data_IF_650739491869
#
_entry.id   IF_650739491869
#
_cell.length_a   1.000
_cell.length_b   1.000
_cell.length_c   1.000
_cell.angle_alpha   90.00
_cell.angle_beta   90.00
_cell.angle_gamma   90.00
#
_symmetry.space_group_name_H-M   'P 1'
#
loop_
_entity.id
_entity.type
_entity.pdbx_description
1 polymer ?
#
# COMPACT_ATOMS: atom_id res chain seq x y z
N UNK A 1 -14.01 -17.78 11.52
CA UNK A 1 -13.27 -16.52 10.78
C UNK A 1 -12.66 -17.13 9.45
N UNK A 2 -13.22 -17.03 8.54
CA UNK A 2 -12.69 -17.22 7.33
C UNK A 2 -11.80 -16.28 6.98
N UNK A 3 -11.61 -14.84 7.12
CA UNK A 3 -11.23 -13.94 6.28
C UNK A 3 -9.92 -13.29 7.05
N UNK A 4 -9.65 -14.18 8.17
CA UNK A 4 -7.84 -13.63 9.01
C UNK A 4 -7.03 -14.77 8.02
N UNK A 5 -7.25 -15.70 7.59
CA UNK A 5 -6.76 -16.27 6.82
C UNK A 5 -6.36 -15.86 5.47
N UNK A 6 -6.68 -15.13 4.87
CA UNK A 6 -6.42 -14.26 3.71
C UNK A 6 -5.41 -12.75 4.00
N UNK A 7 -4.58 -12.99 3.15
CA UNK A 7 -3.41 -12.57 2.22
C UNK A 7 -3.91 -10.75 1.99
N UNK A 8 -5.06 -10.54 1.67
CA UNK A 8 -6.24 -9.50 1.65
C UNK A 8 -6.09 -8.73 2.53
N UNK A 9 -6.57 -9.50 4.33
CA UNK A 9 -7.07 -8.64 5.33
C UNK A 9 -5.97 -8.44 6.12
N UNK A 10 -4.91 -9.43 6.06
CA UNK A 10 -3.55 -8.69 6.63
C UNK A 10 -3.11 -7.82 5.60
N UNK A 11 -3.20 -7.79 4.60
CA UNK A 11 -2.38 -6.46 4.13
C UNK A 11 -3.30 -5.62 4.22
N UNK A 12 -4.40 -5.27 4.23
CA UNK A 12 -5.32 -4.09 4.45
C UNK A 12 -5.11 -3.60 6.26
N UNK A 13 -4.79 -4.53 6.62
CA UNK A 13 -4.99 -4.39 8.53
C UNK A 13 -3.41 -3.33 8.30
N UNK A 14 -2.58 -4.22 7.95
CA UNK A 14 -1.01 -3.19 7.76
C UNK A 14 -1.23 -1.77 7.15
N UNK A 15 -1.83 -1.30 6.17
CA UNK A 15 -1.63 -0.24 5.31
C UNK A 15 -2.44 0.66 6.29
N UNK A 16 -3.60 0.11 7.28
CA UNK A 16 -4.48 0.69 8.19
C UNK A 16 -3.42 1.00 9.60
N UNK A 17 -2.27 0.09 9.80
CA UNK A 17 -1.60 0.74 10.98
C UNK A 17 -0.72 1.41 10.60
N UNK A 18 0.02 1.58 8.65
CA UNK A 18 0.97 2.24 8.67
C UNK A 18 0.48 3.84 8.53
N UNK A 19 -1.05 3.93 8.14
CA UNK A 19 -1.37 5.36 7.77
C UNK A 19 -1.92 6.24 9.52
N UNK A 20 -1.93 4.74 10.03
CA UNK A 20 -2.09 5.54 11.53
C UNK A 20 -0.93 5.75 12.36
N UNK A 21 -0.09 4.91 11.72
CA UNK A 21 1.61 5.72 12.57
C UNK A 21 1.74 7.04 12.28
N UNK A 22 1.86 7.25 10.64
CA UNK A 22 1.91 8.48 10.22
C UNK A 22 0.92 9.50 10.81
N UNK A 23 -0.05 8.87 11.28
CA UNK A 23 -1.29 10.55 11.95
C UNK A 23 -0.49 10.82 13.13
N UNK A 24 -0.42 9.56 13.76
CA UNK A 24 0.35 10.19 15.06
C UNK A 24 1.88 10.66 15.11
N UNK A 25 2.49 11.32 13.83
CA UNK A 25 3.45 12.16 13.59
C UNK A 25 4.93 10.95 14.08
N UNK A 26 4.55 9.78 13.92
CA UNK A 26 5.82 9.52 14.14
C UNK A 26 6.79 8.55 12.82
N UNK A 27 6.14 9.39 11.70
CA UNK A 27 7.22 9.24 10.63
C UNK A 27 6.70 10.37 9.61
N UNK A 28 7.40 11.44 9.95
CA UNK A 28 7.89 12.89 9.67
C UNK A 28 8.27 12.88 7.44
N UNK A 29 9.16 11.50 7.66
CA UNK A 29 9.60 11.76 5.83
C UNK A 29 8.34 10.86 4.92
N UNK A 30 7.48 10.63 5.40
CA UNK A 30 6.68 9.88 4.67
C UNK A 30 7.24 8.45 4.35
N UNK A 31 8.08 7.76 4.37
CA UNK A 31 9.10 6.27 4.11
C UNK A 31 8.22 4.98 4.30
N UNK A 32 6.88 5.05 5.30
CA UNK A 32 6.40 4.13 5.46
C UNK A 32 5.21 3.68 4.71
N UNK A 33 4.82 5.28 4.47
CA UNK A 33 3.46 5.16 3.69
C UNK A 33 4.26 4.89 2.23
N UNK A 34 4.65 5.59 1.38
CA UNK A 34 5.62 5.88 0.46
C UNK A 34 6.63 5.07 0.52
N UNK A 35 7.51 4.76 0.83
CA UNK A 35 8.40 3.75 0.91
C UNK A 35 8.15 2.34 0.42
N UNK A 36 7.29 2.00 1.34
CA UNK A 36 7.04 0.11 1.25
C UNK A 36 6.03 0.07 0.62
N UNK A 37 5.71 0.88 -0.15
CA UNK A 37 4.99 0.73 -1.39
C UNK A 37 5.16 1.04 -2.59
N UNK A 38 5.40 -0.12 -3.58
CA UNK A 38 6.43 0.29 -4.79
C UNK A 38 5.50 0.66 -5.75
N UNK A 39 4.33 0.51 -5.72
CA UNK A 39 3.27 0.64 -6.82
C UNK A 39 3.26 2.42 -6.35
N UNK A 40 2.86 2.77 -5.12
CA UNK A 40 2.59 4.66 -4.99
C UNK A 40 3.95 5.08 -4.82
N UNK A 41 5.17 4.27 -4.40
CA UNK A 41 6.47 5.34 -4.58
C UNK A 41 6.59 5.54 -6.49
N UNK A 42 6.68 4.75 -7.32
CA UNK A 42 6.43 4.73 -8.35
C UNK A 42 5.77 6.06 -9.06
N UNK A 43 4.55 6.51 -8.79
CA UNK A 43 3.57 7.55 -8.81
C UNK A 43 3.29 8.58 -8.44
N UNK A 44 4.23 8.21 -6.68
CA UNK A 44 4.11 9.42 -5.84
C UNK A 44 5.25 10.86 -6.58
N UNK A 45 5.58 10.73 -7.62
CA UNK A 45 6.89 11.94 -8.08
C UNK A 45 6.85 11.84 -9.59
N UNK A 46 5.63 11.14 -10.21
CA UNK A 46 5.05 11.58 -11.61
C UNK A 46 4.09 12.85 -11.41
N UNK A 47 4.32 13.12 -12.89
CA UNK A 47 2.82 14.63 -12.66
C UNK A 47 1.55 13.73 -13.93
N UNK A 48 0.58 14.70 -13.27
CA UNK A 48 0.25 15.14 -12.49
C UNK A 48 0.37 14.62 -10.54
N UNK A 49 0.16 13.22 -10.73
CA UNK A 49 -0.21 12.30 -9.63
C UNK A 49 0.50 12.94 -7.96
N UNK A 50 1.89 13.92 -8.28
CA UNK A 50 2.57 14.20 -7.34
C UNK A 50 1.98 14.98 -6.62
N UNK A 51 0.66 16.20 -7.27
CA UNK A 51 0.10 16.82 -6.82
C UNK A 51 -1.33 16.72 -5.81
N UNK A 52 -1.87 15.17 -6.24
CA UNK A 52 -2.56 14.71 -5.45
C UNK A 52 -2.26 13.83 -4.41
N UNK A 53 -0.41 13.48 -4.46
CA UNK A 53 -0.08 12.80 -3.14
C UNK A 53 0.64 13.86 -2.71
N UNK A 54 1.02 14.83 -3.26
CA UNK A 54 1.70 15.65 -1.62
C UNK A 54 0.96 17.04 -1.70
N UNK A 55 1.35 17.62 -0.54
CA UNK A 55 0.47 18.93 0.16
C UNK A 55 1.79 20.03 0.10
N UNK A 56 1.66 20.38 -1.09
CA UNK A 56 2.79 21.68 -1.08
C UNK A 56 2.41 22.96 -0.84
N UNK A 57 1.05 22.98 -0.25
CA UNK A 57 0.36 24.44 0.41
C UNK A 57 0.67 24.71 1.50
N UNK A 58 1.13 23.48 2.15
CA UNK A 58 1.30 23.54 3.97
C UNK A 58 2.79 23.03 4.25
N UNK A 59 3.59 23.60 3.74
CA UNK A 59 5.39 23.14 4.03
C UNK A 59 5.67 23.61 5.16
N UNK A 60 6.22 23.36 6.08
CA UNK A 60 6.44 23.96 7.31
C UNK A 60 8.07 24.24 7.06
N UNK A 61 8.69 23.47 6.38
CA UNK A 61 9.79 23.75 6.03
C UNK A 61 10.54 23.93 4.90
N UNK A 62 9.84 24.40 3.68
CA UNK A 62 10.42 24.09 2.38
C UNK A 62 12.05 23.69 1.82
N UNK A 63 12.75 23.99 3.06
CA UNK A 63 14.62 23.87 2.88
C UNK A 63 14.46 22.06 2.97
N UNK A 64 13.20 21.89 3.77
CA UNK A 64 13.22 20.32 3.90
C UNK A 64 11.81 19.28 2.99
N UNK A 65 12.64 19.25 1.76
CA UNK A 65 11.49 18.18 1.05
C UNK A 65 10.90 16.99 1.71
N UNK A 66 11.65 16.55 2.68
CA UNK A 66 11.20 15.25 3.28
C UNK A 66 9.58 15.87 4.17
N UNK A 67 9.37 17.06 4.54
CA UNK A 67 8.57 17.52 5.73
C UNK A 67 7.02 17.96 4.40
N UNK A 68 6.76 17.21 3.56
CA UNK A 68 5.94 17.52 2.62
C UNK A 68 4.91 16.65 3.24
N UNK A 69 3.73 17.67 3.25
CA UNK A 69 2.58 16.44 4.08
C UNK A 69 1.68 15.78 2.81
N UNK A 70 0.81 14.86 3.57
CA UNK A 70 0.66 14.10 2.49
C UNK A 70 -0.98 14.38 2.25
N UNK A 71 -1.31 14.17 1.04
CA UNK A 71 -2.58 14.21 0.97
C UNK A 71 -3.50 13.19 1.47
N UNK A 72 -4.53 13.09 1.83
CA UNK A 72 -5.86 12.07 1.96
C UNK A 72 -5.83 11.37 0.35
N UNK A 73 -5.81 11.50 -0.55
CA UNK A 73 -5.33 10.69 -2.11
C UNK A 73 -4.60 9.16 -1.71
N UNK A 74 -3.22 9.83 -1.01
CA UNK A 74 -2.20 9.13 -1.13
C UNK A 74 -2.50 8.00 0.00
N UNK A 75 -3.33 8.13 1.09
CA UNK A 75 -3.84 6.63 1.95
C UNK A 75 -4.72 6.12 1.46
N UNK A 76 -5.64 6.55 0.61
CA UNK A 76 -6.61 5.66 -0.78
C UNK A 76 -5.38 5.10 -1.39
N UNK A 77 -4.91 5.38 -2.08
CA UNK A 77 -4.15 5.12 -2.86
C UNK A 77 -2.88 3.92 -2.16
N UNK A 78 -2.37 4.16 -1.00
CA UNK A 78 -2.02 3.32 -0.26
C UNK A 78 -2.41 2.14 0.54
N UNK A 79 -3.45 1.89 0.62
CA UNK A 79 -4.78 0.98 0.96
C UNK A 79 -4.98 0.00 0.00
N UNK A 80 -5.32 0.98 -1.45
CA UNK A 80 -6.09 0.18 -2.33
C UNK A 80 -4.83 -0.65 -2.70
N UNK A 81 -3.47 -0.08 -2.74
CA UNK A 81 -2.60 -0.97 -3.64
C UNK A 81 -1.83 -2.25 -2.82
N UNK A 82 -2.20 -2.20 -1.39
CA UNK A 82 -2.09 -3.25 -0.54
C UNK A 82 -3.22 -3.72 -0.36
N UNK A 83 -4.39 -4.01 -0.23
CA UNK A 83 -5.37 -4.63 -1.13
C UNK A 83 -5.48 -5.64 -2.09
N UNK A 84 -5.13 -4.90 -3.68
CA UNK A 84 -4.48 -5.23 -4.60
C UNK A 84 -3.49 -6.58 -4.30
N UNK A 85 -2.64 -5.79 -3.75
CA UNK A 85 -1.11 -6.51 -3.47
C UNK A 85 -1.78 -8.40 -2.77
N UNK A 86 -2.19 -8.10 -1.75
CA UNK A 86 -3.16 -9.40 -0.90
C UNK A 86 -3.85 -10.46 -1.90
N UNK A 87 -4.58 -9.50 -2.47
CA UNK A 87 -5.80 -10.16 -3.44
C UNK A 87 -5.18 -11.10 -4.40
N UNK A 88 -4.12 -10.22 -5.47
CA UNK A 88 -3.11 -11.19 -6.21
C UNK A 88 -1.87 -12.28 -5.57
N UNK A 89 -1.88 -12.31 -4.21
CA UNK A 89 -0.94 -13.34 -3.44
C UNK A 89 -2.57 -14.31 -3.58
N UNK A 90 -3.45 -13.89 -2.96
CA UNK A 90 -4.66 -15.09 -2.79
C UNK A 90 -5.49 -15.39 -3.53
N UNK A 91 -4.85 -14.73 -4.97
CA UNK A 91 -5.38 -15.91 -6.24
C UNK A 91 -4.03 -16.91 -6.73
N UNK A 92 -2.75 -16.21 -6.75
CA UNK A 92 -1.54 -17.10 -7.32
C UNK A 92 -1.85 -18.23 -6.17
N UNK A 93 -2.08 -18.28 -5.27
CA UNK A 93 -1.97 -19.55 -3.82
C UNK A 93 -3.05 -19.93 -4.06
N UNK A 94 -4.36 -19.40 -4.58
CA UNK A 94 -5.56 -20.58 -5.34
C UNK A 94 -5.40 -21.24 -6.65
N UNK A 95 -4.75 -20.59 -7.29
CA UNK A 95 -4.44 -20.99 -8.80
C UNK A 95 -3.34 -21.77 -9.05
N UNK A 96 -1.84 -22.03 -8.13
CA UNK A 96 -1.54 -23.06 -7.58
C UNK A 96 -1.60 -24.61 -7.04
N UNK A 97 -2.72 -24.17 -5.75
CA UNK A 97 -3.49 -25.21 -5.00
C UNK A 97 -4.42 -25.92 -6.14
N UNK A 98 -5.09 -25.20 -6.96
CA UNK A 98 -5.86 -26.09 -8.04
C UNK A 98 -5.16 -26.91 -9.38
N UNK A 99 -4.01 -26.12 -9.54
CA UNK A 99 -2.82 -27.06 -10.21
C UNK A 99 -2.14 -28.09 -9.85
N UNK A 100 -2.42 -28.29 -8.01
CA UNK A 100 -1.59 -28.91 -7.73
C UNK A 100 -2.15 -30.28 -7.15
N UNK A 101 -3.77 -30.13 -7.60
CA UNK A 101 -5.20 -30.89 -6.82
C UNK A 101 -5.10 -31.42 -8.35
N UNK A 102 -5.37 -31.12 -9.68
CA UNK A 102 -5.60 -31.66 -10.71
C UNK A 102 -4.85 -32.40 -11.36
N UNK A 103 -3.68 -33.11 -10.71
CA UNK A 103 -2.63 -33.55 -11.53
C UNK A 103 -2.59 -35.07 -10.57
N UNK A 104 -3.34 -36.20 -10.03
CA UNK A 104 -3.84 -37.09 -9.57
C UNK A 104 -5.07 -37.85 -9.87
N UNK A 105 -5.54 -37.26 -10.85
CA UNK A 105 -6.55 -37.97 -11.62
C UNK A 105 -6.12 -38.59 -13.17
N UNK A 106 -4.99 -38.42 -13.29
CA UNK A 106 -4.43 -38.63 -14.90
C UNK A 106 -2.82 -39.75 -14.57
N UNK A 107 -3.45 -40.73 -14.18
CA UNK A 107 -1.96 -41.89 -13.94
C UNK A 107 -2.46 -43.22 -14.27
#
# INVERSE_FOLDING_TARGET
MKYVRKWTFWFAAASICIGLNKYVGNDESNILLIGLNPILHAIAYTEPLRHWIFDYANVPHPEYSASVGVRFPAYALHFLSFVLMGALIDAAIRRIRRRAGGGMESG
#
